data_IF_760108918452
#
_entry.id   IF_760108918452
#
_cell.length_a   1.000
_cell.length_b   1.000
_cell.length_c   1.000
_cell.angle_alpha   90.00
_cell.angle_beta   90.00
_cell.angle_gamma   90.00
#
_symmetry.space_group_name_H-M   'P 1'
#
loop_
_entity.id
_entity.type
_entity.pdbx_description
1 polymer ?
#
# COMPACT_ATOMS: atom_id res chain seq x y z
N UNK A 1 88.00 -69.56 83.51
CA UNK A 1 87.67 -67.71 82.84
C UNK A 1 87.47 -67.83 81.72
N UNK A 2 87.86 -68.55 80.79
CA UNK A 2 87.76 -68.46 78.97
C UNK A 2 87.29 -69.58 78.37
N UNK A 3 86.91 -70.73 78.73
CA UNK A 3 85.58 -71.54 78.33
C UNK A 3 84.44 -70.97 77.82
N UNK A 4 84.26 -69.81 79.02
CA UNK A 4 82.37 -69.57 79.34
C UNK A 4 82.98 -67.63 78.33
N UNK A 5 83.59 -67.79 77.94
CA UNK A 5 83.52 -66.36 77.60
C UNK A 5 83.36 -66.78 75.60
N UNK A 6 83.97 -67.92 75.21
CA UNK A 6 84.12 -68.33 73.87
C UNK A 6 82.94 -68.77 73.72
N UNK A 7 81.70 -69.81 74.73
CA UNK A 7 80.49 -69.69 74.73
C UNK A 7 79.30 -68.75 74.63
N UNK A 8 80.11 -67.56 75.27
CA UNK A 8 78.97 -66.31 75.18
C UNK A 8 79.13 -65.52 73.66
N UNK A 9 80.42 -65.48 73.22
CA UNK A 9 80.86 -65.07 71.87
C UNK A 9 79.73 -65.97 70.47
N UNK A 10 80.12 -67.45 70.98
CA UNK A 10 79.15 -68.47 70.21
C UNK A 10 77.39 -67.68 69.83
N UNK A 11 77.17 -67.17 71.22
CA UNK A 11 75.60 -66.88 71.39
C UNK A 11 75.57 -65.71 70.30
N UNK A 12 76.76 -64.41 71.12
CA UNK A 12 76.37 -63.23 70.38
C UNK A 12 76.78 -63.52 68.99
N UNK A 13 77.70 -64.57 68.24
CA UNK A 13 77.57 -64.45 66.94
C UNK A 13 76.29 -65.12 66.49
N UNK A 14 75.63 -65.94 67.04
CA UNK A 14 74.18 -66.55 66.64
C UNK A 14 73.14 -65.01 66.75
N UNK A 15 73.11 -64.41 67.58
CA UNK A 15 72.33 -63.30 67.81
C UNK A 15 72.65 -62.37 66.45
N UNK A 16 73.40 -62.27 66.34
CA UNK A 16 74.52 -61.40 64.60
C UNK A 16 73.77 -61.86 63.25
N UNK A 17 74.23 -63.11 63.61
CA UNK A 17 73.48 -63.86 62.00
C UNK A 17 72.28 -63.43 62.03
N UNK A 18 71.67 -63.61 63.22
CA UNK A 18 69.84 -63.92 62.95
C UNK A 18 69.23 -62.27 62.55
N UNK A 19 69.90 -61.49 63.20
CA UNK A 19 69.55 -59.78 63.05
C UNK A 19 70.06 -59.37 62.14
N UNK A 20 71.65 -59.98 60.73
CA UNK A 20 72.18 -59.68 59.64
C UNK A 20 71.35 -60.52 58.70
N UNK A 21 70.93 -61.44 58.69
CA UNK A 21 69.47 -62.60 57.74
C UNK A 21 67.99 -61.33 57.76
N UNK A 22 67.83 -61.36 58.81
CA UNK A 22 66.15 -60.70 59.05
C UNK A 22 66.82 -59.14 58.45
N UNK A 23 67.76 -58.22 58.41
CA UNK A 23 68.36 -57.20 57.56
C UNK A 23 68.54 -57.14 55.96
N UNK A 24 69.14 -58.51 56.10
CA UNK A 24 69.28 -58.75 54.36
C UNK A 24 67.89 -58.94 53.83
N UNK A 25 67.18 -59.57 54.68
CA UNK A 25 65.24 -59.92 54.13
C UNK A 25 64.73 -58.05 53.99
N UNK A 26 64.84 -57.61 54.82
CA UNK A 26 64.52 -56.40 54.78
C UNK A 26 64.99 -55.40 53.73
N UNK A 27 66.60 -55.39 53.15
CA UNK A 27 66.91 -54.87 52.30
C UNK A 27 66.64 -55.15 51.17
N UNK A 28 66.62 -56.82 50.48
CA UNK A 28 65.96 -57.63 49.42
C UNK A 28 64.27 -56.89 49.00
N UNK A 29 63.70 -56.91 50.60
CA UNK A 29 62.01 -56.79 50.30
C UNK A 29 61.96 -55.09 50.13
N UNK A 30 62.78 -54.23 50.75
CA UNK A 30 63.42 -52.90 50.11
C UNK A 30 63.50 -52.61 48.68
N UNK A 31 64.56 -53.38 48.14
CA UNK A 31 64.85 -53.52 46.38
C UNK A 31 63.37 -53.69 45.76
N UNK A 32 62.30 -54.90 46.04
CA UNK A 32 61.66 -55.38 45.41
C UNK A 32 60.42 -54.21 45.63
N UNK A 33 60.01 -53.40 46.65
CA UNK A 33 59.27 -52.47 46.52
C UNK A 33 59.75 -50.64 45.66
N UNK A 34 61.01 -50.57 45.74
CA UNK A 34 61.36 -50.13 44.92
C UNK A 34 61.33 -50.45 43.47
N UNK A 35 61.35 -51.78 42.86
CA UNK A 35 61.64 -51.80 41.79
C UNK A 35 59.62 -52.18 41.00
N UNK A 36 59.12 -52.35 41.84
CA UNK A 36 57.65 -52.33 41.75
C UNK A 36 57.15 -50.87 41.70
N UNK A 37 57.66 -49.69 42.40
CA UNK A 37 57.15 -48.40 42.70
C UNK A 37 58.15 -47.79 41.23
N UNK A 38 59.04 -48.14 41.09
CA UNK A 38 59.67 -47.53 39.06
C UNK A 38 58.72 -48.09 38.27
N UNK A 39 58.65 -49.56 38.83
CA UNK A 39 57.64 -49.87 37.34
C UNK A 39 56.58 -49.21 37.40
N UNK A 40 55.48 -48.78 38.04
CA UNK A 40 54.42 -48.69 38.91
C UNK A 40 54.04 -47.01 38.36
N UNK A 41 55.20 -46.31 38.40
CA UNK A 41 55.71 -44.88 37.86
C UNK A 41 55.53 -44.80 36.12
N UNK A 42 56.41 -45.68 35.74
CA UNK A 42 56.79 -45.98 34.34
C UNK A 42 54.98 -46.00 33.60
N UNK A 43 54.06 -47.01 34.41
CA UNK A 43 52.69 -47.20 33.85
C UNK A 43 52.34 -46.26 33.45
N UNK A 44 52.14 -45.29 34.99
CA UNK A 44 51.29 -44.45 35.20
C UNK A 44 51.89 -42.98 34.24
N UNK A 45 53.05 -42.92 34.05
CA UNK A 45 53.43 -41.75 33.06
C UNK A 45 53.42 -42.00 31.55
N UNK A 46 53.24 -43.22 31.20
CA UNK A 46 52.41 -43.97 29.88
C UNK A 46 51.09 -43.90 29.63
N UNK A 47 50.27 -44.36 30.80
CA UNK A 47 48.59 -43.64 30.69
C UNK A 47 48.70 -42.15 30.55
N UNK A 48 49.31 -41.51 31.42
CA UNK A 48 49.18 -40.38 31.20
C UNK A 48 49.52 -39.44 29.62
N UNK A 49 50.84 -39.68 29.44
CA UNK A 49 50.97 -39.58 27.97
C UNK A 49 49.89 -39.59 27.25
N UNK A 50 49.38 -41.05 26.96
CA UNK A 50 48.49 -42.09 26.75
C UNK A 50 47.33 -40.84 26.05
N UNK A 51 46.79 -40.33 27.74
CA UNK A 51 45.79 -39.68 27.75
C UNK A 51 45.89 -37.96 26.89
N UNK A 52 46.90 -37.83 27.19
CA UNK A 52 47.23 -36.37 26.32
C UNK A 52 47.29 -36.38 24.87
N UNK A 53 47.71 -37.69 24.35
CA UNK A 53 48.06 -37.98 22.85
C UNK A 53 46.41 -37.67 22.30
N UNK A 54 45.35 -39.14 23.42
CA UNK A 54 44.16 -39.17 22.74
C UNK A 54 43.32 -37.44 22.88
N UNK A 55 43.48 -36.88 23.58
CA UNK A 55 42.91 -35.85 24.12
C UNK A 55 42.95 -34.33 22.68
N UNK A 56 44.33 -34.94 22.31
CA UNK A 56 45.08 -33.76 21.64
C UNK A 56 44.41 -34.46 20.12
N UNK A 57 44.49 -35.65 19.73
CA UNK A 57 43.58 -36.14 18.97
C UNK A 57 42.30 -36.08 18.58
N UNK A 58 41.51 -36.26 19.69
CA UNK A 58 39.77 -35.48 19.23
C UNK A 58 39.99 -33.73 19.46
N UNK A 59 41.03 -33.20 19.86
CA UNK A 59 40.75 -32.01 20.02
C UNK A 59 40.76 -31.18 18.36
N UNK A 60 41.83 -31.99 17.60
CA UNK A 60 42.26 -31.57 16.49
C UNK A 60 40.79 -32.36 15.07
N UNK A 61 40.29 -33.50 15.82
CA UNK A 61 39.34 -33.93 14.79
C UNK A 61 37.81 -33.08 15.26
N UNK A 62 37.60 -32.91 16.29
CA UNK A 62 36.78 -31.92 16.38
C UNK A 62 36.84 -30.50 16.04
N UNK A 63 38.07 -30.03 16.26
CA UNK A 63 38.27 -28.78 14.75
C UNK A 63 38.34 -28.65 13.53
N UNK A 64 38.12 -29.81 13.15
CA UNK A 64 38.24 -30.15 11.71
C UNK A 64 36.46 -30.55 11.67
N UNK A 65 35.80 -31.21 12.27
CA UNK A 65 34.33 -31.43 12.29
C UNK A 65 33.77 -29.56 12.22
N UNK A 66 34.44 -28.85 13.19
CA UNK A 66 33.45 -27.65 13.01
C UNK A 66 33.72 -27.11 12.14
N UNK A 67 35.23 -27.07 11.31
CA UNK A 67 35.22 -25.95 10.39
C UNK A 67 34.29 -26.81 9.23
N UNK A 68 34.26 -28.14 9.06
CA UNK A 68 33.77 -28.20 7.53
C UNK A 68 32.08 -28.46 8.31
N UNK A 69 31.32 -28.40 9.48
CA UNK A 69 30.27 -28.00 9.74
C UNK A 69 29.91 -26.28 9.07
N UNK A 70 31.07 -25.88 9.63
CA UNK A 70 30.61 -24.70 8.75
C UNK A 70 30.86 -24.09 7.58
N UNK A 71 31.56 -24.76 6.54
CA UNK A 71 31.52 -24.83 5.84
C UNK A 71 30.29 -25.38 4.59
N UNK A 72 30.12 -26.42 5.46
CA UNK A 72 28.57 -26.56 5.00
C UNK A 72 27.88 -25.76 4.93
N UNK A 73 27.46 -25.11 6.32
CA UNK A 73 26.56 -23.95 6.20
C UNK A 73 26.71 -23.15 5.70
N UNK A 74 27.71 -22.61 5.46
CA UNK A 74 28.16 -21.57 4.02
C UNK A 74 27.87 -21.83 3.09
N UNK A 75 27.86 -23.17 2.34
CA UNK A 75 27.31 -23.04 1.14
C UNK A 75 26.21 -23.29 0.95
N UNK A 76 25.18 -23.50 2.02
CA UNK A 76 23.61 -24.04 2.10
C UNK A 76 23.35 -22.58 2.31
N UNK A 77 23.88 -20.89 2.95
CA UNK A 77 23.49 -20.24 3.09
C UNK A 77 23.51 -19.14 1.38
N UNK A 78 24.66 -20.12 0.79
CA UNK A 78 25.36 -19.32 -0.63
C UNK A 78 23.78 -19.88 -1.17
N UNK A 79 23.22 -20.99 -1.08
CA UNK A 79 22.91 -21.16 -2.02
C UNK A 79 21.19 -20.65 -2.07
N UNK A 80 20.96 -20.31 -0.57
CA UNK A 80 19.75 -20.10 0.12
C UNK A 80 19.84 -18.36 -0.45
N UNK A 81 20.51 -17.54 -0.47
CA UNK A 81 21.05 -16.19 -1.57
C UNK A 81 20.06 -15.86 -2.84
N UNK A 82 20.97 -16.84 -3.58
CA UNK A 82 21.25 -17.06 -4.83
C UNK A 82 19.36 -17.56 -4.98
N UNK A 83 18.94 -18.32 -4.41
CA UNK A 83 17.61 -18.89 -4.62
C UNK A 83 16.53 -17.43 -4.41
N UNK A 84 16.61 -16.95 -3.12
CA UNK A 84 16.06 -15.74 -2.85
C UNK A 84 16.07 -14.56 -3.71
N UNK A 85 17.20 -14.45 -4.11
CA UNK A 85 17.31 -13.62 -5.58
C UNK A 85 16.77 -13.40 -6.84
N UNK A 86 16.44 -14.85 -7.22
CA UNK A 86 15.88 -15.62 -8.34
C UNK A 86 13.91 -14.86 -7.60
N UNK A 87 13.94 -15.66 -6.52
CA UNK A 87 12.38 -15.40 -6.10
C UNK A 87 12.17 -14.00 -6.14
N UNK A 88 13.11 -13.20 -5.67
CA UNK A 88 13.04 -11.60 -5.68
C UNK A 88 12.29 -11.44 -7.28
N UNK A 89 13.41 -11.55 -8.13
CA UNK A 89 13.16 -10.86 -9.43
C UNK A 89 11.91 -11.51 -10.15
N UNK A 90 11.91 -12.98 -9.87
CA UNK A 90 10.83 -13.23 -10.48
C UNK A 90 9.65 -12.47 -9.58
N UNK A 91 9.22 -12.36 -9.01
CA UNK A 91 8.37 -11.52 -8.02
C UNK A 91 8.36 -10.13 -8.30
N UNK A 92 9.54 -9.66 -8.66
CA UNK A 92 9.41 -8.49 -9.01
C UNK A 92 8.53 -8.20 -10.53
N UNK A 93 9.05 -9.06 -11.59
CA UNK A 93 8.76 -9.06 -13.14
C UNK A 93 7.42 -9.53 -12.96
N UNK A 94 6.42 -10.26 -11.83
CA UNK A 94 4.99 -10.67 -11.85
C UNK A 94 4.07 -9.30 -11.20
N UNK A 95 4.92 -8.24 -10.92
CA UNK A 95 4.55 -7.17 -10.25
C UNK A 95 4.29 -6.11 -11.32
N UNK A 96 5.63 -6.09 -12.39
CA UNK A 96 5.43 -5.08 -13.66
C UNK A 96 4.31 -5.86 -14.22
N UNK A 97 4.05 -6.63 -14.42
CA UNK A 97 3.29 -7.70 -15.45
C UNK A 97 1.30 -7.55 -14.81
N UNK A 98 1.38 -7.31 -13.67
CA UNK A 98 -0.05 -7.22 -13.28
C UNK A 98 -0.20 -5.71 -13.26
N UNK A 99 0.56 -4.83 -13.16
CA UNK A 99 0.66 -3.30 -13.50
C UNK A 99 0.35 -2.96 -14.84
N UNK A 100 1.52 -3.48 -15.74
CA UNK A 100 0.69 -3.51 -17.28
C UNK A 100 -0.58 -3.87 -17.77
N UNK A 101 -0.83 -4.99 -16.90
CA UNK A 101 -2.48 -5.79 -17.22
C UNK A 101 -3.80 -4.79 -16.74
N UNK A 102 -3.34 -4.43 -15.53
CA UNK A 102 -4.24 -2.88 -14.76
C UNK A 102 -4.38 -1.87 -15.52
N UNK A 103 -3.21 -1.29 -16.38
CA UNK A 103 -3.17 -0.80 -17.29
C UNK A 103 -4.21 -0.61 -18.34
N UNK A 104 -3.52 -1.76 -19.22
CA UNK A 104 -4.57 -2.24 -20.06
C UNK A 104 -5.75 -2.15 -19.97
N UNK A 105 -6.09 -2.92 -19.09
CA UNK A 105 -7.85 -3.04 -18.44
C UNK A 105 -8.73 -1.39 -18.54
N UNK A 106 -7.52 -0.68 -17.75
CA UNK A 106 -8.27 0.88 -17.76
C UNK A 106 -8.07 1.20 -18.99
N UNK A 107 -7.41 1.70 -19.60
CA UNK A 107 -7.25 1.80 -21.43
C UNK A 107 -8.12 1.61 -21.74
N UNK A 108 -8.46 -0.03 -22.05
CA UNK A 108 -9.35 -0.59 -22.62
C UNK A 108 -10.84 0.00 -22.76
N UNK A 109 -11.23 0.32 -20.30
CA UNK A 109 -12.12 0.71 -20.18
C UNK A 109 -12.79 1.93 -20.83
N UNK A 110 -11.75 2.76 -20.79
CA UNK A 110 -11.90 4.40 -21.01
C UNK A 110 -11.92 4.49 -22.68
N UNK A 111 -11.50 3.34 -23.44
CA UNK A 111 -11.69 3.31 -24.89
C UNK A 111 -12.52 3.14 -25.59
N UNK A 112 -13.38 1.97 -24.61
CA UNK A 112 -14.62 1.64 -24.80
C UNK A 112 -15.94 2.41 -24.77
N UNK A 113 -15.47 2.87 -23.25
CA UNK A 113 -16.42 4.11 -23.23
C UNK A 113 -16.57 5.32 -23.77
N UNK A 114 -15.15 5.83 -24.63
CA UNK A 114 -15.49 6.86 -25.22
C UNK A 114 -15.44 6.58 -26.56
N UNK A 115 -15.15 4.85 -27.07
CA UNK A 115 -15.65 5.04 -28.55
C UNK A 115 -17.22 4.11 -28.53
N UNK A 116 -17.90 4.44 -27.14
CA UNK A 116 -19.40 4.18 -27.42
C UNK A 116 -19.68 5.49 -27.63
N UNK A 117 -19.17 6.83 -27.02
CA UNK A 117 -19.83 8.03 -26.82
C UNK A 117 -19.56 8.67 -28.22
N UNK A 118 -18.91 8.01 -29.04
CA UNK A 118 -18.29 8.58 -30.35
C UNK A 118 -19.75 7.68 -31.48
N UNK A 119 -19.95 6.59 -31.22
CA UNK A 119 -21.22 5.94 -32.11
C UNK A 119 -22.29 6.80 -31.96
N UNK A 120 -22.78 6.60 -30.44
CA UNK A 120 -23.88 8.07 -30.13
C UNK A 120 -23.83 8.62 -30.88
N UNK A 121 -22.73 10.04 -30.90
CA UNK A 121 -22.21 11.45 -31.68
C UNK A 121 -22.56 11.01 -32.98
N UNK A 122 -21.79 9.64 -33.38
CA UNK A 122 -22.12 9.72 -35.15
C UNK A 122 -24.11 9.50 -35.42
N UNK A 123 -24.22 8.73 -34.56
CA UNK A 123 -25.99 8.31 -34.66
C UNK A 123 -26.68 9.37 -34.98
N UNK A 124 -26.68 10.48 -33.53
CA UNK A 124 -27.22 11.64 -33.34
C UNK A 124 -27.48 12.52 -34.85
N UNK A 125 -26.05 12.82 -35.46
CA UNK A 125 -25.78 13.27 -36.27
C UNK A 125 -26.26 12.37 -37.81
N UNK A 126 -26.37 11.34 -37.70
CA UNK A 126 -27.06 10.52 -38.90
C UNK A 126 -28.78 10.49 -38.80
N UNK A 127 -29.05 10.73 -37.73
CA UNK A 127 -30.33 11.02 -37.63
C UNK A 127 -30.97 12.43 -38.07
N UNK A 128 -29.85 13.46 -37.43
CA UNK A 128 -30.35 14.29 -37.71
C UNK A 128 -30.49 14.78 -39.58
N UNK A 129 -29.03 14.19 -40.50
CA UNK A 129 -28.90 13.97 -41.89
C UNK A 129 -30.25 13.25 -42.36
N UNK A 130 -30.69 12.34 -41.62
CA UNK A 130 -31.26 11.35 -42.15
C UNK A 130 -33.23 11.96 -42.50
N UNK A 131 -33.26 12.61 -41.31
CA UNK A 131 -34.45 13.67 -41.12
C UNK A 131 -34.53 14.81 -42.03
N UNK A 132 -33.21 15.50 -42.04
CA UNK A 132 -33.43 16.70 -43.11
C UNK A 132 -33.14 16.74 -44.67
N UNK A 133 -32.94 15.30 -44.75
CA UNK A 133 -32.83 14.63 -46.28
C UNK A 133 -33.98 14.08 -47.15
N UNK A 134 -34.98 13.75 -45.16
CA UNK A 134 -36.68 13.22 -46.02
C UNK A 134 -37.26 13.98 -46.07
N UNK A 135 -37.37 15.23 -45.17
CA UNK A 135 -38.47 16.03 -45.28
C UNK A 135 -38.39 17.55 -45.85
N UNK A 136 -36.21 17.92 -46.18
CA UNK A 136 -36.42 19.20 -46.19
C UNK A 136 -36.76 20.04 -45.51
N UNK A 137 -36.99 19.80 -44.50
CA UNK A 137 -37.25 20.63 -43.57
C UNK A 137 -36.33 20.73 -42.43
N UNK A 138 -36.59 21.91 -41.11
CA UNK A 138 -36.09 22.00 -39.99
C UNK A 138 -36.67 21.08 -39.55
N UNK A 139 -35.48 20.68 -38.36
CA UNK A 139 -36.52 19.37 -37.00
C UNK A 139 -36.97 20.33 -36.36
N UNK A 140 -38.47 19.84 -35.75
CA UNK A 140 -39.07 20.14 -34.79
C UNK A 140 -38.35 20.11 -33.75
N UNK A 141 -38.88 21.14 -32.58
CA UNK A 141 -37.86 21.43 -31.80
C UNK A 141 -38.30 20.37 -30.24
N UNK A 142 -39.40 19.89 -30.59
CA UNK A 142 -39.66 18.61 -29.21
C UNK A 142 -38.80 17.08 -29.82
N UNK A 143 -38.99 16.70 -31.55
CA UNK A 143 -38.09 15.43 -31.75
C UNK A 143 -36.18 15.89 -31.43
N UNK A 144 -35.65 17.13 -31.72
CA UNK A 144 -34.47 17.53 -31.26
C UNK A 144 -34.26 17.33 -29.94
N UNK A 145 -34.98 17.42 -28.72
CA UNK A 145 -34.87 17.84 -27.38
C UNK A 145 -34.94 16.39 -27.11
N UNK A 146 -35.79 15.15 -27.30
CA UNK A 146 -35.66 14.06 -27.28
C UNK A 146 -35.03 13.17 -27.34
N UNK A 147 -34.22 13.45 -29.19
CA UNK A 147 -32.99 12.41 -29.61
C UNK A 147 -31.64 13.20 -28.16
N UNK A 148 -32.09 14.48 -27.78
CA UNK A 148 -30.70 14.67 -27.25
C UNK A 148 -30.76 14.28 -25.66
N UNK A 149 -32.30 14.24 -25.01
CA UNK A 149 -32.86 13.69 -24.15
C UNK A 149 -32.19 12.11 -24.08
N UNK A 150 -32.59 10.93 -24.95
CA UNK A 150 -32.08 9.58 -25.17
C UNK A 150 -30.40 9.57 -25.65
N UNK A 151 -29.22 10.55 -25.74
CA UNK A 151 -27.97 10.96 -25.93
C UNK A 151 -27.80 10.85 -24.52
N UNK A 152 -28.45 11.89 -23.92
CA UNK A 152 -27.84 12.31 -22.29
C UNK A 152 -27.98 10.55 -21.41
N UNK A 153 -29.20 10.09 -21.77
CA UNK A 153 -29.46 8.84 -20.83
C UNK A 153 -28.65 7.60 -21.37
N UNK A 154 -27.55 7.88 -22.51
CA UNK A 154 -26.91 6.70 -22.98
C UNK A 154 -28.30 5.59 -23.53
N UNK A 155 -29.16 6.49 -24.80
CA UNK A 155 -30.56 5.45 -24.95
C UNK A 155 -29.83 5.22 -26.58
N UNK A 156 -30.10 4.14 -27.38
CA UNK A 156 -30.21 4.77 -28.74
C UNK A 156 -31.04 5.08 -29.29
N UNK A 157 -30.59 5.79 -30.51
CA UNK A 157 -31.89 6.62 -31.52
C UNK A 157 -32.45 5.86 -32.30
N UNK A 158 -31.46 4.79 -32.90
CA UNK A 158 -32.31 3.72 -33.73
C UNK A 158 -33.13 2.88 -32.80
N UNK A 159 -34.11 2.25 -33.18
CA UNK A 159 -34.81 1.39 -32.95
C UNK A 159 -34.12 0.18 -33.19
N UNK A 160 -33.29 -1.22 -32.46
CA UNK A 160 -32.57 -2.00 -32.99
C UNK A 160 -33.80 -3.36 -33.78
N UNK A 161 -33.40 -2.33 -34.83
CA UNK A 161 -34.58 -3.38 -36.17
C UNK A 161 -33.65 -5.19 -35.97
N UNK A 162 -34.07 -6.04 -35.37
CA UNK A 162 -33.84 -7.34 -35.29
C UNK A 162 -33.24 -8.10 -36.32
N UNK A 163 -32.91 -6.86 -37.39
CA UNK A 163 -32.01 -7.42 -38.71
C UNK A 163 -30.36 -7.85 -37.70
N UNK A 164 -30.83 -8.79 -37.25
CA UNK A 164 -29.29 -9.77 -37.40
C UNK A 164 -28.44 -9.54 -38.36
N UNK A 165 -27.33 -8.94 -38.51
CA UNK A 165 -26.69 -9.28 -39.59
C UNK A 165 -26.14 -10.39 -39.75
N UNK A 166 -27.03 -11.00 -40.60
CA UNK A 166 -26.52 -12.85 -41.24
C UNK A 166 -24.79 -12.30 -42.07
N UNK A 167 -23.76 -11.59 -41.02
CA UNK A 167 -22.65 -11.76 -40.93
C UNK A 167 -21.91 -13.63 -41.00
N UNK A 168 -21.90 -14.65 -42.03
CA UNK A 168 -20.61 -15.26 -42.32
C UNK A 168 -20.22 -15.67 -40.80
N UNK A 169 -20.83 -16.67 -39.91
CA UNK A 169 -20.01 -17.28 -38.83
C UNK A 169 -20.40 -18.62 -38.52
N UNK A 170 -20.46 -19.47 -39.93
CA UNK A 170 -20.77 -20.71 -40.20
C UNK A 170 -19.52 -21.22 -39.76
N UNK A 171 -18.85 -21.32 -38.87
CA UNK A 171 -17.69 -22.85 -38.46
C UNK A 171 -17.56 -22.94 -37.26
N UNK A 172 -17.19 -24.33 -36.67
CA UNK A 172 -16.87 -25.21 -35.85
C UNK A 172 -17.49 -24.96 -34.46
N UNK A 173 -18.41 -25.51 -34.46
CA UNK A 173 -18.95 -26.60 -32.91
C UNK A 173 -18.67 -27.97 -33.16
N UNK A 174 -17.27 -27.92 -32.93
CA UNK A 174 -17.06 -29.33 -32.97
C UNK A 174 -17.77 -30.18 -31.40
N UNK A 175 -18.56 -31.42 -31.87
CA UNK A 175 -18.39 -31.95 -30.82
C UNK A 175 -17.73 -32.47 -29.64
N UNK A 176 -18.25 -32.25 -28.46
CA UNK A 176 -17.02 -32.55 -27.14
C UNK A 176 -18.04 -32.66 -25.81
N UNK A 177 -18.29 -33.93 -25.76
CA UNK A 177 -19.58 -34.52 -24.72
C UNK A 177 -17.98 -34.16 -23.48
N UNK A 178 -18.18 -33.95 -22.31
CA UNK A 178 -17.99 -34.27 -20.95
C UNK A 178 -18.80 -34.02 -19.59
N UNK A 179 -19.47 -34.54 -19.30
CA UNK A 179 -20.01 -34.16 -17.78
C UNK A 179 -18.99 -34.50 -16.82
N UNK A 180 -18.80 -33.55 -16.10
CA UNK A 180 -18.59 -33.48 -14.79
C UNK A 180 -18.84 -32.32 -13.31
N UNK A 181 -20.01 -32.45 -12.95
CA UNK A 181 -20.33 -31.25 -12.20
C UNK A 181 -19.19 -30.80 -10.68
N UNK A 182 -19.71 -29.85 -10.35
CA UNK A 182 -19.05 -28.82 -9.27
C UNK A 182 -19.28 -27.47 -9.02
N UNK A 183 -20.52 -27.79 -8.12
CA UNK A 183 -20.77 -26.72 -6.98
C UNK A 183 -20.00 -25.38 -7.02
N UNK A 184 -20.45 -24.35 -7.08
CA UNK A 184 -19.63 -23.18 -7.11
C UNK A 184 -20.07 -22.14 -7.67
N UNK A 185 -20.88 -21.87 -6.25
CA UNK A 185 -21.07 -20.14 -6.38
C UNK A 185 -20.72 -18.73 -6.67
N UNK A 186 -20.81 -18.04 -7.37
CA UNK A 186 -20.58 -17.02 -7.44
C UNK A 186 -20.94 -16.16 -8.52
N UNK A 187 -21.93 -15.24 -7.45
CA UNK A 187 -23.42 -14.19 -8.44
C UNK A 187 -22.27 -13.29 -9.36
N UNK A 188 -22.91 -13.55 -10.16
CA UNK A 188 -22.45 -12.25 -11.50
C UNK A 188 -23.59 -12.03 -11.77
N UNK A 189 -24.73 -10.94 -11.86
CA UNK A 189 -25.51 -10.29 -12.53
C UNK A 189 -24.99 -10.17 -13.66
N UNK A 190 -25.12 -11.14 -15.16
CA UNK A 190 -25.14 -10.36 -16.04
C UNK A 190 -26.35 -10.09 -16.62
N UNK A 191 -26.92 -8.71 -16.59
CA UNK A 191 -28.40 -8.60 -16.84
C UNK A 191 -28.84 -9.14 -18.68
N UNK A 192 -29.17 -10.29 -18.54
CA UNK A 192 -29.93 -10.76 -19.91
C UNK A 192 -31.19 -9.50 -19.74
N UNK A 193 -30.87 -8.64 -20.47
CA UNK A 193 -32.41 -7.56 -20.37
C UNK A 193 -32.14 -8.09 -22.56
N UNK A 194 -33.67 -8.30 -22.70
CA UNK A 194 -34.08 -8.68 -24.31
C UNK A 194 -33.83 -7.21 -24.99
N UNK A 195 -33.78 -7.35 -25.93
CA UNK A 195 -33.76 -6.12 -27.06
C UNK A 195 -35.04 -5.34 -26.58
N UNK A 196 -36.46 -6.15 -26.49
CA UNK A 196 -37.58 -5.21 -26.08
C UNK A 196 -37.32 -4.27 -24.57
N UNK A 197 -36.66 -4.74 -23.65
CA UNK A 197 -36.62 -4.43 -22.32
C UNK A 197 -35.64 -2.69 -22.83
N UNK A 198 -34.72 -2.90 -23.81
CA UNK A 198 -33.77 -1.73 -23.48
C UNK A 198 -34.59 -0.69 -24.48
N UNK A 199 -35.59 -1.26 -25.43
CA UNK A 199 -36.59 0.33 -26.13
C UNK A 199 -37.82 0.68 -25.63
N UNK A 200 -38.16 -0.17 -24.04
CA UNK A 200 -39.12 0.20 -23.01
C UNK A 200 -38.28 1.28 -22.61
N UNK A 201 -37.02 1.28 -22.16
CA UNK A 201 -36.71 1.97 -21.19
C UNK A 201 -36.24 3.36 -21.63
N UNK A 202 -36.45 3.19 -23.08
CA UNK A 202 -36.71 4.73 -23.84
C UNK A 202 -37.54 5.50 -23.99
N UNK A 203 -38.59 4.77 -24.11
CA UNK A 203 -39.93 4.96 -24.28
C UNK A 203 -40.34 5.88 -22.57
N UNK A 204 -40.34 5.23 -21.56
CA UNK A 204 -40.23 5.24 -20.04
C UNK A 204 -39.49 6.88 -19.70
N UNK A 205 -38.89 6.62 -20.36
CA UNK A 205 -37.84 8.39 -20.28
C UNK A 205 -38.51 9.92 -21.04
N UNK A 206 -38.84 9.02 -22.26
CA UNK A 206 -39.60 9.97 -22.87
C UNK A 206 -40.69 10.19 -22.38
N UNK A 207 -41.26 9.67 -21.94
CA UNK A 207 -43.08 9.68 -21.02
C UNK A 207 -42.65 10.37 -19.74
N UNK A 208 -41.49 10.38 -18.98
CA UNK A 208 -41.93 11.22 -17.73
C UNK A 208 -40.98 12.17 -18.21
N UNK A 209 -40.71 12.51 -19.24
CA UNK A 209 -39.87 14.01 -19.92
C UNK A 209 -41.34 14.83 -20.22
N UNK A 210 -42.15 14.34 -20.87
CA UNK A 210 -43.43 14.75 -21.36
C UNK A 210 -44.60 15.01 -19.95
N UNK A 211 -44.21 14.02 -19.14
CA UNK A 211 -45.25 14.20 -17.94
C UNK A 211 -44.52 15.25 -17.29
N UNK A 212 -43.12 15.50 -16.97
CA UNK A 212 -42.76 16.68 -16.53
C UNK A 212 -43.43 17.74 -17.54
N UNK A 213 -42.80 18.06 -18.85
CA UNK A 213 -43.46 19.38 -19.31
C UNK A 213 -44.95 19.50 -19.20
N UNK A 214 -45.55 18.63 -19.39
CA UNK A 214 -47.71 18.60 -18.65
C UNK A 214 -47.45 19.28 -17.33
N UNK A 215 -46.62 18.59 -16.42
CA UNK A 215 -47.00 19.09 -15.02
C UNK A 215 -46.29 20.59 -14.76
N UNK A 216 -45.24 20.80 -15.88
CA UNK A 216 -44.74 22.09 -15.52
C UNK A 216 -45.34 23.41 -16.21
N UNK A 217 -46.44 22.98 -17.41
CA UNK A 217 -46.90 23.38 -18.54
C UNK A 217 -46.01 24.77 -18.99
N UNK A 218 -44.64 23.98 -19.45
CA UNK A 218 -43.71 24.30 -20.45
C UNK A 218 -43.82 23.75 -21.55
N UNK A 219 -43.11 24.27 -22.89
CA UNK A 219 -43.22 23.93 -24.24
C UNK A 219 -44.69 23.86 -25.17
N UNK A 220 -44.65 22.32 -25.29
CA UNK A 220 -46.10 22.36 -26.15
C UNK A 220 -47.12 22.49 -25.54
N UNK A 221 -46.80 21.92 -23.92
CA UNK A 221 -48.06 22.22 -22.63
C UNK A 221 -47.94 24.05 -22.42
N UNK A 222 -47.41 24.84 -22.80
CA UNK A 222 -47.79 26.03 -22.79
C UNK A 222 -48.67 26.51 -23.48
N UNK A 223 -49.50 26.84 -22.42
CA UNK A 223 -50.83 28.18 -22.81
C UNK A 223 -50.65 29.48 -23.66
N UNK A 224 -49.43 29.62 -23.61
CA UNK A 224 -48.31 30.73 -24.12
C UNK A 224 -48.70 30.47 -25.63
N UNK A 225 -49.34 30.70 -26.34
CA UNK A 225 -50.11 30.74 -27.38
C UNK A 225 -48.95 32.17 -27.53
N UNK A 226 -47.94 32.54 -27.63
CA UNK A 226 -47.37 33.42 -27.99
C UNK A 226 -46.30 33.64 -29.20
N UNK A 227 -46.98 32.37 -30.32
CA UNK A 227 -46.60 33.02 -31.66
C UNK A 227 -47.94 34.00 -31.63
N UNK A 228 -47.88 34.92 -31.02
CA UNK A 228 -49.18 36.12 -31.49
C UNK A 228 -48.17 36.76 -32.72
N UNK A 229 -49.00 36.59 -33.83
CA UNK A 229 -48.44 37.13 -35.29
C UNK A 229 -48.53 38.61 -35.58
N UNK A 230 -48.46 38.96 -34.07
CA UNK A 230 -48.32 40.87 -34.66
C UNK A 230 -47.37 41.77 -33.54
N UNK A 231 -47.01 42.73 -33.76
CA UNK A 231 -45.84 42.83 -32.64
C UNK A 231 -46.95 43.32 -31.28
N UNK A 232 -46.52 43.35 -30.08
CA UNK A 232 -46.93 43.85 -28.92
C UNK A 232 -47.78 45.12 -29.04
N UNK A 233 -48.59 45.20 -28.61
CA UNK A 233 -49.39 46.67 -29.14
C UNK A 233 -49.36 47.52 -27.46
N UNK A 234 -47.85 48.00 -28.03
CA UNK A 234 -46.85 49.16 -26.51
C UNK A 234 -48.32 50.49 -26.34
N UNK A 235 -49.35 50.49 -27.04
CA UNK A 235 -50.39 51.32 -25.94
C UNK A 235 -51.16 50.58 -24.90
N UNK A 236 -51.64 49.58 -25.59
CA UNK A 236 -52.08 48.78 -24.26
C UNK A 236 -51.14 48.31 -23.23
N UNK A 237 -50.29 48.16 -23.18
CA UNK A 237 -49.05 47.59 -22.11
C UNK A 237 -48.69 48.81 -21.69
N UNK A 238 -48.71 50.19 -22.17
CA UNK A 238 -48.51 51.44 -21.33
C UNK A 238 -50.25 51.91 -20.38
N UNK A 239 -51.24 51.47 -20.85
CA UNK A 239 -52.59 51.29 -20.60
C UNK A 239 -52.45 50.79 -19.03
N UNK A 240 -51.99 49.13 -19.49
CA UNK A 240 -52.29 49.12 -18.16
C UNK A 240 -51.20 48.78 -17.40
N UNK A 241 -50.01 48.98 -17.79
CA UNK A 241 -49.26 49.61 -16.50
C UNK A 241 -48.91 50.40 -15.73
N UNK A 242 -50.04 51.74 -16.26
CA UNK A 242 -50.40 52.81 -15.84
C UNK A 242 -51.23 52.84 -14.63
N UNK A 243 -52.42 51.78 -15.09
CA UNK A 243 -53.45 51.36 -14.45
C UNK A 243 -53.05 50.96 -12.94
N UNK A 244 -52.25 49.82 -13.41
CA UNK A 244 -51.65 49.15 -12.22
C UNK A 244 -51.01 49.66 -11.18
N UNK A 245 -49.73 51.26 -12.27
CA UNK A 245 -49.41 52.06 -10.69
C UNK A 245 -50.41 53.19 -10.51
N UNK A 246 -51.27 53.13 -10.61
CA UNK A 246 -52.28 53.67 -10.19
C UNK A 246 -53.41 53.01 -9.08
N UNK A 247 -53.56 52.01 -9.43
CA UNK A 247 -54.05 51.05 -8.24
C UNK A 247 -53.08 50.62 -7.19
N UNK A 248 -51.82 50.25 -7.26
CA UNK A 248 -51.23 49.70 -6.47
C UNK A 248 -49.36 50.65 -6.98
N UNK A 249 -49.65 52.01 -6.45
CA UNK A 249 -48.37 52.89 -5.99
C UNK A 249 -47.17 52.08 -5.96
N UNK A 250 -45.70 52.10 -6.51
CA UNK A 250 -44.57 51.66 -6.10
C UNK A 250 -44.38 51.90 -4.26
N UNK A 251 -45.06 51.10 -3.47
CA UNK A 251 -44.38 51.28 -2.38
C UNK A 251 -42.55 51.78 -2.35
N UNK A 252 -42.63 52.95 -1.36
CA UNK A 252 -41.20 53.33 -0.80
C UNK A 252 -40.13 52.53 -0.90
N UNK A 253 -38.98 52.23 -1.25
CA UNK A 253 -37.89 51.25 -0.61
C UNK A 253 -38.55 50.85 0.92
N UNK A 254 -38.15 49.27 0.96
CA UNK A 254 -38.68 49.41 2.53
C UNK A 254 -36.96 49.30 3.22
N UNK A 255 -37.46 49.75 4.50
CA UNK A 255 -36.21 50.48 4.88
C UNK A 255 -35.42 48.85 5.35
N UNK A 256 -34.35 48.99 5.66
CA UNK A 256 -33.35 47.80 5.82
C UNK A 256 -33.58 47.29 6.50
N UNK A 257 -33.97 45.31 6.52
CA UNK A 257 -34.21 45.02 8.06
C UNK A 257 -33.64 44.97 8.98
N UNK A 258 -33.97 45.83 10.34
CA UNK A 258 -32.45 44.95 11.56
C UNK A 258 -32.46 44.04 11.84
N UNK A 259 -31.56 43.08 11.51
CA UNK A 259 -31.58 41.91 11.50
C UNK A 259 -30.75 42.12 12.98
N UNK A 260 -30.83 41.01 13.77
CA UNK A 260 -30.33 41.12 14.89
C UNK A 260 -28.51 40.09 14.75
N UNK A 261 -27.53 40.70 15.36
CA UNK A 261 -26.45 40.69 15.49
C UNK A 261 -26.20 39.19 15.55
N UNK A 262 -25.84 38.47 14.87
CA UNK A 262 -25.37 36.32 15.00
C UNK A 262 -24.05 36.27 14.39
N UNK A 263 -23.71 34.93 15.13
CA UNK A 263 -22.44 34.57 14.93
C UNK A 263 -22.31 33.15 13.65
N UNK A 264 -21.99 33.66 12.47
CA UNK A 264 -22.26 32.63 11.40
C UNK A 264 -20.90 31.73 11.75
N UNK A 265 -20.89 30.58 11.47
CA UNK A 265 -19.91 29.29 11.62
C UNK A 265 -20.34 28.84 10.84
N UNK A 266 -19.15 28.29 9.92
CA UNK A 266 -19.41 26.84 9.01
C UNK A 266 -18.29 26.13 8.92
N UNK A 267 -18.15 24.95 8.47
CA UNK A 267 -17.28 23.95 7.74
C UNK A 267 -16.84 23.67 6.13
N UNK A 268 -15.72 23.47 6.00
CA UNK A 268 -15.27 23.36 4.74
C UNK A 268 -14.76 22.35 4.67
N UNK A 269 -15.26 21.38 4.24
CA UNK A 269 -15.51 20.16 3.83
C UNK A 269 -14.92 19.68 1.91
N UNK A 270 -13.99 18.65 1.77
CA UNK A 270 -13.56 18.18 0.61
C UNK A 270 -12.43 17.78 0.85
N UNK A 271 -11.96 16.78 -0.23
CA UNK A 271 -11.05 16.29 -0.92
C UNK A 271 -9.70 16.72 -0.77
N UNK A 272 -8.72 15.87 -0.22
CA UNK A 272 -7.35 16.48 0.45
C UNK A 272 -6.66 17.38 -1.13
N UNK A 273 -6.06 18.17 -0.46
CA UNK A 273 -5.50 19.10 -2.00
C UNK A 273 -5.78 19.89 -2.93
N UNK A 274 -7.38 19.99 -2.80
CA UNK A 274 -8.23 21.23 -3.22
C UNK A 274 -8.11 22.13 -3.51
N UNK A 275 -7.17 22.65 -2.36
CA UNK A 275 -6.49 23.97 -2.40
C UNK A 275 -7.90 25.20 -1.35
N UNK A 276 -8.57 23.87 -0.15
CA UNK A 276 -9.61 24.16 0.48
C UNK A 276 -8.91 25.56 1.67
N UNK A 277 -7.66 25.19 2.37
CA UNK A 277 -6.59 26.28 2.99
C UNK A 277 -6.60 27.23 2.57
N UNK A 278 -6.13 27.83 0.83
CA UNK A 278 -5.92 28.62 0.11
C UNK A 278 -7.44 29.70 0.20
N UNK A 279 -8.47 28.78 -0.24
CA UNK A 279 -9.83 29.33 -0.41
C UNK A 279 -10.25 29.88 1.03
N UNK A 280 -9.68 29.23 1.93
CA UNK A 280 -9.82 30.23 3.35
C UNK A 280 -9.12 31.34 4.30
N UNK A 281 -8.32 30.92 3.50
CA UNK A 281 -7.26 32.47 4.01
C UNK A 281 -7.43 33.77 2.89
N UNK A 282 -7.98 33.38 1.57
CA UNK A 282 -8.53 34.46 0.62
C UNK A 282 -9.93 34.89 1.78
N UNK A 283 -10.89 34.41 2.06
CA UNK A 283 -12.25 34.43 2.49
C UNK A 283 -11.73 35.12 4.02
N UNK A 284 -10.64 34.49 5.00
CA UNK A 284 -10.44 35.80 5.97
C UNK A 284 -9.61 37.01 5.55
N UNK A 285 -8.73 37.14 4.33
CA UNK A 285 -8.57 38.19 4.71
C UNK A 285 -9.87 39.39 3.94
N UNK A 286 -10.50 38.82 3.19
CA UNK A 286 -11.71 39.62 3.17
C UNK A 286 -12.83 39.75 4.08
N UNK A 287 -13.53 38.81 5.19
CA UNK A 287 -14.14 39.13 5.51
C UNK A 287 -13.74 38.87 7.16
N UNK A 288 -12.78 38.34 7.81
CA UNK A 288 -12.07 38.45 8.84
C UNK A 288 -12.80 37.36 9.96
N UNK A 289 -12.93 36.47 8.76
CA UNK A 289 -13.25 35.49 9.69
C UNK A 289 -12.29 34.57 10.42
N UNK A 290 -12.68 33.54 11.69
CA UNK A 290 -11.48 33.24 12.18
C UNK A 290 -11.71 31.76 11.64
N UNK A 291 -10.59 31.37 11.18
CA UNK A 291 -10.28 30.24 10.77
C UNK A 291 -10.47 29.20 11.88
N UNK A 292 -10.39 27.99 12.24
CA UNK A 292 -10.43 26.86 12.80
C UNK A 292 -9.42 25.61 12.16
N UNK A 293 -8.28 25.36 12.29
CA UNK A 293 -8.01 24.10 11.47
C UNK A 293 -7.57 23.17 12.78
N UNK A 294 -8.01 21.63 12.47
CA UNK A 294 -8.35 20.74 14.01
C UNK A 294 -6.14 20.79 13.87
N UNK A 295 -5.61 20.43 12.75
CA UNK A 295 -4.43 19.84 12.71
C UNK A 295 -3.08 21.15 13.33
N UNK A 296 -3.30 22.48 12.88
CA UNK A 296 -2.84 23.54 13.47
C UNK A 296 -3.28 23.70 15.19
N UNK A 297 -4.45 23.51 15.54
CA UNK A 297 -4.64 23.46 17.05
C UNK A 297 -3.54 22.32 17.80
N UNK A 298 -3.45 21.02 17.14
CA UNK A 298 -2.95 20.04 17.55
C UNK A 298 -1.64 20.22 17.90
N UNK A 299 -0.85 21.21 16.37
CA UNK A 299 0.89 21.47 16.60
C UNK A 299 1.07 22.29 17.61
N UNK A 300 0.25 23.32 17.60
CA UNK A 300 0.21 24.39 19.11
C UNK A 300 0.32 23.58 20.31
N UNK A 301 -0.83 23.00 20.38
CA UNK A 301 -0.72 21.97 21.67
C UNK A 301 0.09 21.52 22.27
N UNK A 302 0.54 20.90 21.51
CA UNK A 302 2.09 19.78 21.49
C UNK A 302 3.46 20.68 21.64
N UNK A 303 3.54 22.22 21.03
CA UNK A 303 4.73 22.92 20.91
C UNK A 303 4.25 23.77 22.40
N UNK A 304 3.14 24.16 23.31
CA UNK A 304 2.54 24.53 24.34
C UNK A 304 3.02 23.69 25.29
N UNK A 305 2.85 22.33 25.12
CA UNK A 305 3.09 21.28 26.32
C UNK A 305 4.84 20.97 26.37
N UNK A 306 5.51 20.91 24.80
CA UNK A 306 6.97 21.10 24.64
C UNK A 306 8.16 22.35 25.52
N UNK A 307 7.36 23.30 25.29
CA UNK A 307 7.68 24.21 26.16
C UNK A 307 7.55 24.33 27.45
N UNK A 308 6.05 23.98 28.00
CA UNK A 308 6.13 24.20 29.65
C UNK A 308 7.11 22.38 30.34
N UNK A 309 7.32 21.50 29.67
CA UNK A 309 8.22 20.09 29.82
C UNK A 309 9.10 21.22 30.07
N UNK A 310 10.33 22.11 29.12
CA UNK A 310 11.39 22.88 29.06
C UNK A 310 11.08 23.75 30.11
N UNK A 311 10.36 24.32 30.43
CA UNK A 311 10.44 25.21 31.79
C UNK A 311 10.43 24.60 32.90
N UNK A 312 9.98 23.21 32.74
CA UNK A 312 10.01 22.31 34.51
C UNK A 312 11.21 21.72 34.44
N UNK A 313 12.21 21.80 33.40
CA UNK A 313 13.21 21.04 33.48
C UNK A 313 14.85 22.41 33.54
N UNK A 314 14.03 23.59 33.51
CA UNK A 314 15.10 24.39 33.29
C UNK A 314 15.27 25.34 34.83
N UNK A 315 14.11 24.83 35.97
CA UNK A 315 13.38 25.67 36.68
C UNK A 315 13.82 25.04 38.37
N UNK A 316 14.26 23.73 38.66
CA UNK A 316 14.87 22.42 39.30
C UNK A 316 16.06 22.65 39.30
N UNK A 317 16.74 22.17 40.71
CA UNK A 317 18.02 22.01 40.60
C UNK A 317 18.36 20.71 40.38
N UNK A 318 19.36 20.76 39.86
CA UNK A 318 20.99 19.65 39.39
C UNK A 318 20.74 18.56 40.65
N UNK A 319 20.57 17.26 40.44
CA UNK A 319 20.76 16.20 41.30
C UNK A 319 20.13 15.07 40.82
N UNK A 320 21.20 13.86 40.70
CA UNK A 320 20.41 13.00 40.93
C UNK A 320 20.28 11.64 39.60
N UNK A 321 21.33 11.33 38.19
CA UNK A 321 21.38 9.90 38.56
C UNK A 321 21.06 8.72 38.50
N UNK A 322 20.90 7.96 37.77
CA UNK A 322 20.94 6.25 37.35
C UNK A 322 20.35 5.77 38.64
N UNK A 323 19.31 4.97 38.60
CA UNK A 323 19.15 3.65 38.78
C UNK A 323 18.09 3.26 37.81
N UNK A 324 18.88 2.03 37.09
CA UNK A 324 18.97 0.24 37.21
C UNK A 324 17.67 0.31 36.45
N UNK A 325 17.88 -0.63 35.58
CA UNK A 325 17.30 -1.67 35.05
C UNK A 325 16.81 -2.81 35.86
N UNK A 326 15.78 -3.18 36.13
CA UNK A 326 15.45 -4.61 36.51
C UNK A 326 14.41 -5.05 35.65
N UNK A 327 14.29 -6.28 34.85
CA UNK A 327 13.42 -7.15 34.00
C UNK A 327 12.31 -7.62 35.12
N UNK A 328 11.01 -7.45 34.79
CA UNK A 328 10.25 -8.97 34.78
C UNK A 328 9.41 -8.72 33.86
N UNK A 329 9.30 -9.65 32.42
CA UNK A 329 7.99 -10.50 32.52
C UNK A 329 6.92 -10.14 31.07
N UNK A 330 6.57 -10.16 30.54
CA UNK A 330 5.02 -9.79 30.06
C UNK A 330 5.36 -9.76 28.22
N UNK A 331 5.26 -11.14 27.83
CA UNK A 331 4.81 -11.31 26.37
C UNK A 331 3.52 -10.14 25.74
N UNK A 332 3.99 -9.71 24.14
CA UNK A 332 3.09 -9.30 23.69
C UNK A 332 3.76 -8.66 22.52
N UNK A 333 3.33 -10.15 21.59
CA UNK A 333 3.27 -8.98 19.48
C UNK A 333 3.68 -8.17 19.44
N UNK A 334 4.68 -7.53 18.94
CA UNK A 334 4.30 -6.07 17.95
C UNK A 334 5.35 -5.99 16.92
N UNK A 335 4.87 -6.05 15.37
CA UNK A 335 5.58 -6.03 14.36
C UNK A 335 6.86 -5.15 14.29
N UNK A 336 7.68 -4.89 13.93
CA UNK A 336 8.77 -4.20 13.46
C UNK A 336 8.26 -3.35 12.14
N UNK A 337 8.17 -2.02 11.57
CA UNK A 337 8.13 -1.02 10.86
C UNK A 337 9.39 -0.43 10.68
N UNK A 338 9.92 -0.96 9.42
CA UNK A 338 11.06 -0.01 9.28
C UNK A 338 10.60 1.87 9.04
N UNK A 339 11.40 2.39 9.68
CA UNK A 339 11.50 4.02 8.79
C UNK A 339 13.03 3.96 8.24
N UNK A 340 13.02 4.26 6.69
CA UNK A 340 13.84 4.70 5.93
C UNK A 340 14.34 6.51 6.59
N UNK A 341 15.49 6.99 6.56
CA UNK A 341 16.14 7.90 6.62
C UNK A 341 16.65 8.31 4.89
N UNK A 342 15.82 9.16 4.18
CA UNK A 342 16.16 9.99 2.71
C UNK A 342 17.45 11.07 3.24
N UNK A 343 18.60 10.87 3.22
CA UNK A 343 19.70 11.93 2.87
C UNK A 343 19.74 12.41 1.69
N UNK A 344 19.51 13.93 1.69
CA UNK A 344 19.57 14.59 0.58
C UNK A 344 21.07 14.98 0.46
N UNK A 345 22.29 14.61 -0.52
CA UNK A 345 22.62 15.75 -0.62
C UNK A 345 22.73 16.10 -1.84
N UNK A 346 22.87 17.79 -1.96
CA UNK A 346 22.99 18.48 -3.75
C UNK A 346 24.48 18.74 -3.37
N UNK A 347 25.42 18.59 -4.65
CA UNK A 347 26.45 18.75 -5.17
C UNK A 347 25.96 19.35 -6.38
N UNK A 348 26.42 20.88 -6.30
CA UNK A 348 27.11 21.52 -7.34
C UNK A 348 28.07 21.58 -8.06
N UNK A 349 28.08 21.38 -9.49
CA UNK A 349 29.29 21.73 -9.88
C UNK A 349 28.82 22.32 -11.83
N UNK A 350 28.97 23.59 -11.54
CA UNK A 350 29.49 24.56 -12.57
C UNK A 350 30.42 24.02 -13.04
N UNK A 351 31.09 23.73 -15.04
CA UNK A 351 32.40 23.76 -15.28
C UNK A 351 31.97 24.42 -17.03
N UNK A 352 32.29 25.46 -17.23
CA UNK A 352 32.26 25.93 -18.65
C UNK A 352 33.30 26.12 -19.54
N UNK A 353 33.09 25.76 -20.49
CA UNK A 353 33.61 26.27 -21.69
C UNK A 353 34.11 24.90 -22.61
N UNK A 354 33.95 24.67 -23.81
CA UNK A 354 34.76 24.83 -25.43
C UNK A 354 33.84 25.17 -25.98
N UNK A 355 33.76 25.64 -27.03
CA UNK A 355 33.53 26.16 -28.75
C UNK A 355 34.24 25.34 -29.54
N UNK A 356 33.95 24.57 -30.18
CA UNK A 356 34.84 24.34 -31.72
C UNK A 356 33.61 23.96 -32.60
N UNK A 357 33.20 24.37 -33.53
CA UNK A 357 33.20 24.49 -35.17
C UNK A 357 33.22 22.77 -35.78
N UNK A 358 31.96 22.31 -36.23
CA UNK A 358 31.68 21.89 -37.88
C UNK A 358 30.39 21.55 -37.92
N UNK A 359 29.95 22.34 -38.91
CA UNK A 359 29.11 22.60 -40.10
C UNK A 359 29.82 21.41 -40.98
N UNK A 360 28.96 20.38 -41.41
CA UNK A 360 28.29 19.88 -42.91
C UNK A 360 27.34 18.59 -42.62
N UNK A 361 26.08 19.40 -43.06
CA UNK A 361 25.33 18.59 -44.03
C UNK A 361 25.87 18.93 -45.11
N UNK A 362 25.68 17.73 -46.41
CA UNK A 362 24.46 17.45 -47.19
C UNK A 362 23.42 16.07 -47.12
N UNK A 363 22.28 15.67 -47.42
CA UNK A 363 21.80 14.74 -48.39
C UNK A 363 19.72 15.41 -47.94
N UNK A 364 19.28 15.40 -49.40
CA UNK A 364 17.79 16.10 -49.48
C UNK A 364 17.30 17.03 -48.43
#
# INVERSE_FOLDING_TARGET
>A
MSQLRALKEQEEHRRDQILADRLNRQSLQEKRIVTQLMQIRKEKDNIRENRILRQKQYEKEREREFVLALEREALEAKRKAVVEEILFKAKQDKRKQLLQERARQNYEKHYQICHSIILQMVDLSTKIGEYRELTQCAIPVKMIRDWKLLFLFNKPLYEDSGLVTATEEEEEKGEGEREKGGEGESVSLQSTSSVDDKNAEADDILDDADLQEYLQVTNEWSSDITECPHPPNMVLSHIVYRLIELVKPPQPPSNPPSLPKFYLKGSFVGLPFTGKTSSLKYINETLGVLILSPNDLVIKAIEVYKSELTERYTSGPASLSSVEEEEEGGEGEGAKADSVKEEEGAEENEEKDAEDSKKQSPFE
#
